data_IF_394521501246
#
_entry.id   IF_394521501246
#
_cell.length_a   1.000
_cell.length_b   1.000
_cell.length_c   1.000
_cell.angle_alpha   90.00
_cell.angle_beta   90.00
_cell.angle_gamma   90.00
#
_symmetry.space_group_name_H-M   'P 1'
#
loop_
_entity.id
_entity.type
_entity.pdbx_description
1 polymer ?
#
# COMPACT_ATOMS: atom_id res chain seq x y z
N UNK A 1 -18.39 37.09 46.34
CA UNK A 1 -19.28 35.80 45.97
C UNK A 1 -19.52 36.20 44.81
N UNK A 2 -18.60 35.51 44.01
CA UNK A 2 -19.19 35.19 42.61
C UNK A 2 -17.73 34.73 41.45
N UNK A 3 -17.58 33.41 41.53
CA UNK A 3 -16.56 31.96 40.94
C UNK A 3 -16.02 32.90 39.57
N UNK A 4 -14.86 32.32 39.77
CA UNK A 4 -13.33 32.13 38.73
C UNK A 4 -14.22 31.03 37.98
N UNK A 5 -13.91 31.30 36.73
CA UNK A 5 -14.17 30.10 35.75
C UNK A 5 -12.98 30.64 34.91
N UNK A 6 -11.29 29.83 34.81
CA UNK A 6 -10.63 30.22 33.51
C UNK A 6 -11.14 28.81 32.34
N UNK A 7 -11.21 28.85 31.56
CA UNK A 7 -11.70 27.91 30.31
C UNK A 7 -10.02 27.92 29.75
N UNK A 8 -9.20 26.42 29.99
CA UNK A 8 -8.02 25.69 29.28
C UNK A 8 -8.52 25.57 28.15
N UNK A 9 -8.56 25.40 27.02
CA UNK A 9 -9.04 25.38 25.83
C UNK A 9 -8.02 23.86 25.50
N UNK A 10 -8.54 22.91 25.83
CA UNK A 10 -7.12 21.46 25.56
C UNK A 10 -8.19 21.60 23.68
N UNK A 11 -6.78 21.65 23.00
CA UNK A 11 -6.94 21.42 21.42
C UNK A 11 -6.73 19.71 21.81
N UNK A 12 -8.13 18.95 21.31
CA UNK A 12 -7.25 17.59 21.08
C UNK A 12 -7.67 17.47 19.56
N UNK A 13 -5.99 17.30 19.04
CA UNK A 13 -5.85 17.09 17.52
C UNK A 13 -6.00 15.32 17.54
N UNK A 14 -7.27 15.04 17.32
CA UNK A 14 -8.03 13.72 17.12
C UNK A 14 -6.96 13.54 15.62
N UNK A 15 -6.17 12.44 15.72
CA UNK A 15 -5.75 12.07 14.65
C UNK A 15 -6.72 10.93 14.11
N UNK A 16 -7.33 11.45 12.93
CA UNK A 16 -8.01 10.42 12.01
C UNK A 16 -7.23 9.13 11.75
N UNK A 17 -8.09 8.01 12.23
CA UNK A 17 -7.57 6.44 11.95
C UNK A 17 -7.86 6.57 10.38
N UNK A 18 -6.96 7.21 9.29
CA UNK A 18 -7.49 6.96 8.36
C UNK A 18 -7.58 5.44 8.15
N UNK A 19 -8.91 4.73 8.17
CA UNK A 19 -9.28 3.38 8.05
C UNK A 19 -8.97 2.60 6.59
N UNK A 20 -8.22 3.53 5.54
CA UNK A 20 -8.24 3.51 4.41
C UNK A 20 -6.79 3.88 4.44
N UNK A 21 -5.88 3.10 2.86
CA UNK A 21 -4.93 3.34 2.97
C UNK A 21 -4.62 4.79 2.17
N UNK A 22 -3.06 5.43 2.35
CA UNK A 22 -2.31 6.64 1.95
C UNK A 22 -2.31 6.73 0.68
N UNK A 23 -1.90 7.27 0.15
CA UNK A 23 -1.96 7.25 -1.27
C UNK A 23 -0.01 7.62 -1.35
N UNK A 24 0.26 8.59 -0.26
CA UNK A 24 1.41 9.17 -0.56
C UNK A 24 2.51 8.21 0.12
N UNK A 25 2.08 7.77 1.64
CA UNK A 25 2.72 7.28 1.93
C UNK A 25 3.06 5.80 1.08
N UNK A 26 2.29 5.45 0.34
CA UNK A 26 2.03 3.88 -0.08
C UNK A 26 3.06 4.51 -1.40
N UNK A 27 3.38 5.59 -2.30
CA UNK A 27 4.24 5.84 -2.84
C UNK A 27 5.54 6.00 -2.50
N UNK A 28 6.15 6.75 -1.46
CA UNK A 28 7.45 7.11 -0.73
C UNK A 28 7.83 5.31 -0.34
N UNK A 29 6.86 4.03 -0.23
CA UNK A 29 6.86 2.83 0.17
C UNK A 29 7.39 2.26 -1.25
N UNK A 30 6.68 2.49 -1.90
CA UNK A 30 7.30 1.93 -3.47
C UNK A 30 8.58 2.42 -3.78
N UNK A 31 8.85 3.35 -3.69
CA UNK A 31 10.38 4.12 -4.00
C UNK A 31 10.99 3.77 -3.08
N UNK A 32 10.62 3.40 -1.35
CA UNK A 32 11.82 3.14 -0.33
C UNK A 32 12.16 1.61 -0.47
N UNK A 33 11.52 0.75 -1.37
CA UNK A 33 11.44 -0.74 -1.56
C UNK A 33 11.69 -0.78 -2.92
N UNK A 34 12.07 0.16 -3.74
CA UNK A 34 12.24 0.13 -5.50
C UNK A 34 11.45 -0.98 -5.80
N UNK A 35 10.12 -0.64 -5.69
CA UNK A 35 9.10 -2.00 -6.60
C UNK A 35 9.16 -1.56 -8.35
N UNK A 36 9.74 -0.61 -8.57
CA UNK A 36 9.80 -0.09 -9.77
C UNK A 36 11.21 -0.60 -10.40
N UNK A 37 11.62 -1.30 -9.89
CA UNK A 37 13.00 -1.82 -10.34
C UNK A 37 12.65 -3.48 -11.08
N UNK A 38 11.62 -3.88 -10.87
CA UNK A 38 10.86 -5.33 -11.43
C UNK A 38 9.54 -4.95 -11.99
N UNK A 39 8.82 -4.05 -11.25
CA UNK A 39 7.48 -3.96 -11.98
C UNK A 39 7.50 -2.31 -13.47
N UNK A 40 8.36 -1.66 -13.29
CA UNK A 40 8.67 -0.88 -14.12
C UNK A 40 8.54 0.64 -13.54
N UNK A 41 8.93 1.23 -13.82
CA UNK A 41 8.69 2.95 -13.24
C UNK A 41 7.36 3.61 -13.20
N UNK A 42 6.90 3.31 -14.37
CA UNK A 42 5.28 2.95 -14.39
C UNK A 42 4.15 2.75 -13.60
N UNK A 43 4.23 1.21 -13.70
CA UNK A 43 3.98 0.31 -12.77
C UNK A 43 3.05 -0.28 -14.08
N UNK A 44 3.58 -0.15 -15.13
CA UNK A 44 2.73 -0.88 -16.58
C UNK A 44 3.66 -1.30 -17.77
N UNK A 45 4.77 -0.77 -17.65
CA UNK A 45 5.95 -1.41 -18.14
C UNK A 45 6.98 -2.18 -17.31
N UNK A 46 6.59 -3.38 -16.84
CA UNK A 46 7.57 -4.26 -16.32
C UNK A 46 8.96 -4.53 -17.45
N UNK A 47 10.09 -4.65 -15.93
CA UNK A 47 11.38 -5.12 -17.03
C UNK A 47 11.41 -6.29 -18.01
N UNK A 48 10.78 -7.34 -17.61
CA UNK A 48 10.49 -8.59 -18.10
C UNK A 48 8.65 -8.73 -18.03
N UNK A 49 8.34 -9.61 -19.13
CA UNK A 49 6.98 -10.26 -19.34
C UNK A 49 6.25 -10.53 -17.79
N UNK A 50 7.41 -11.36 -17.22
CA UNK A 50 7.39 -12.43 -16.21
C UNK A 50 6.62 -11.64 -14.57
N UNK A 51 6.89 -10.71 -14.51
CA UNK A 51 6.73 -9.36 -13.60
C UNK A 51 5.18 -8.88 -14.04
N UNK A 52 4.44 -9.05 -13.33
CA UNK A 52 3.04 -8.38 -13.29
C UNK A 52 2.70 -6.80 -13.44
N UNK A 53 2.24 -6.09 -14.24
CA UNK A 53 1.78 -5.12 -14.07
C UNK A 53 0.90 -4.54 -13.28
N UNK A 54 1.00 -3.20 -12.35
CA UNK A 54 0.28 -3.33 -10.89
C UNK A 54 -0.29 -2.01 -11.45
N UNK A 55 0.00 -0.60 -12.07
CA UNK A 55 -0.69 0.37 -11.78
C UNK A 55 -2.41 0.24 -12.72
N UNK A 56 -3.00 0.76 -11.57
CA UNK A 56 -4.55 0.68 -11.38
C UNK A 56 -5.05 -0.21 -11.24
N UNK A 57 -4.45 -1.53 -10.95
CA UNK A 57 -5.09 -2.85 -10.02
C UNK A 57 -5.70 -2.60 -9.31
N UNK A 58 -7.10 -3.31 -8.91
CA UNK A 58 -8.11 -3.10 -8.00
C UNK A 58 -7.38 -3.46 -6.84
N UNK A 59 -7.52 -2.22 -5.90
CA UNK A 59 -6.99 -1.95 -4.68
C UNK A 59 -6.77 -3.15 -3.51
N UNK A 60 -8.14 -4.13 -3.35
CA UNK A 60 -8.51 -5.04 -2.80
C UNK A 60 -7.50 -6.53 -3.11
N UNK A 61 -7.45 -6.48 -4.26
CA UNK A 61 -6.63 -7.59 -4.93
C UNK A 61 -4.91 -7.30 -5.13
N UNK A 62 -4.80 -6.04 -4.46
CA UNK A 62 -3.10 -5.87 -3.96
C UNK A 62 -2.80 -5.87 -2.90
N UNK A 63 -3.65 -5.34 -2.03
CA UNK A 63 -3.90 -5.74 -0.30
C UNK A 63 -3.57 -7.37 -0.40
N UNK A 64 -4.66 -7.93 -0.92
CA UNK A 64 -4.91 -9.56 -0.67
C UNK A 64 -3.45 -10.28 -1.09
N UNK A 65 -2.83 -9.69 -2.43
CA UNK A 65 -1.74 -10.67 -3.08
C UNK A 65 -0.65 -10.04 -1.91
N UNK A 66 -0.37 -8.98 -1.71
CA UNK A 66 0.97 -8.76 -0.92
C UNK A 66 0.97 -9.47 0.87
N UNK A 67 -0.58 -8.92 0.96
CA UNK A 67 -0.90 -9.75 2.12
C UNK A 67 -0.02 -11.39 1.81
N UNK A 68 -0.49 -12.01 0.75
CA UNK A 68 -0.53 -13.33 0.78
C UNK A 68 1.23 -13.57 0.46
N UNK A 69 1.62 -13.25 -0.04
CA UNK A 69 3.19 -13.25 -0.15
C UNK A 69 3.91 -13.02 1.44
N UNK A 70 3.43 -11.95 2.10
CA UNK A 70 3.80 -12.23 3.23
C UNK A 70 3.83 -13.14 4.72
N UNK A 71 2.35 -14.08 3.72
CA UNK A 71 2.30 -15.41 4.72
C UNK A 71 2.92 -16.07 3.98
N UNK A 72 4.23 -16.60 2.89
CA UNK A 72 4.75 -17.13 2.43
C UNK A 72 4.12 -18.72 2.01
N UNK A 73 4.47 -19.32 2.84
CA UNK A 73 4.35 -20.91 2.56
C UNK A 73 2.68 -21.56 3.29
N UNK A 74 2.77 -20.23 4.54
CA UNK A 74 1.56 -20.08 5.40
C UNK A 74 -0.28 -20.12 4.89
N UNK A 75 -0.82 -21.06 5.59
CA UNK A 75 -2.61 -20.90 5.03
C UNK A 75 -2.91 -20.05 4.06
N UNK A 76 -3.46 -19.74 2.54
CA UNK A 76 -3.38 -18.97 1.67
C UNK A 76 -2.29 -18.27 1.85
N UNK A 77 -1.00 -18.05 1.55
CA UNK A 77 0.24 -17.71 1.19
C UNK A 77 0.63 -17.69 -0.15
N UNK A 78 1.34 -17.17 -0.95
CA UNK A 78 1.79 -17.24 -2.17
C UNK A 78 3.72 -17.31 -2.01
N UNK A 79 4.04 -18.52 -2.09
CA UNK A 79 5.61 -18.59 -2.12
C UNK A 79 6.03 -18.01 -3.65
N UNK A 80 7.07 -16.98 -3.18
CA UNK A 80 7.66 -16.59 -4.14
C UNK A 80 9.02 -15.53 -3.18
N UNK A 81 9.97 -16.42 -3.26
CA UNK A 81 11.09 -16.46 -2.51
C UNK A 81 11.44 -14.65 -2.99
N UNK A 82 11.66 -13.96 -4.15
CA UNK A 82 11.80 -12.68 -3.99
C UNK A 82 10.45 -11.60 -2.91
N UNK A 83 8.91 -11.93 -3.70
CA UNK A 83 8.72 -11.07 -3.25
C UNK A 83 7.74 -11.22 -1.64
N UNK A 84 8.32 -12.28 -1.24
CA UNK A 84 8.47 -12.99 0.13
C UNK A 84 9.12 -11.77 0.83
N UNK A 85 10.93 -11.80 0.09
CA UNK A 85 11.69 -11.29 0.79
C UNK A 85 11.10 -9.25 1.40
N UNK A 86 10.64 -8.91 -0.28
CA UNK A 86 10.45 -7.41 -0.10
C UNK A 86 8.76 -6.92 0.33
N UNK A 87 7.95 -7.98 0.78
CA UNK A 87 7.01 -7.51 1.53
C UNK A 87 6.85 -7.98 2.71
N UNK A 88 8.31 -8.65 3.14
CA UNK A 88 8.36 -8.82 4.88
C UNK A 88 8.26 -7.88 5.52
N UNK A 89 8.90 -6.69 4.98
CA UNK A 89 9.17 -5.46 6.21
C UNK A 89 8.09 -4.45 6.44
N UNK A 90 6.76 -4.90 5.61
CA UNK A 90 5.85 -4.02 5.39
C UNK A 90 5.12 -4.62 6.68
N UNK A 91 4.49 -3.48 7.10
CA UNK A 91 3.56 -3.37 8.12
C UNK A 91 1.68 -3.80 7.14
N UNK A 92 0.77 -3.94 8.21
CA UNK A 92 -0.30 -4.04 7.72
C UNK A 92 -1.02 -2.93 7.08
N UNK A 93 -0.69 -1.67 7.76
CA UNK A 93 -1.12 -0.40 7.32
C UNK A 93 -0.16 -0.57 5.56
N UNK A 94 0.65 -0.28 5.61
CA UNK A 94 1.97 0.15 4.68
C UNK A 94 1.85 -0.86 3.86
N UNK A 95 0.92 -1.99 3.45
CA UNK A 95 0.20 -2.66 2.54
C UNK A 95 -0.80 -2.42 2.20
N UNK A 96 -1.71 -2.11 2.41
CA UNK A 96 -2.76 -1.17 2.36
C UNK A 96 -2.49 0.48 1.54
N UNK A 97 -1.21 1.08 2.23
CA UNK A 97 -0.93 2.17 1.47
C UNK A 97 -0.39 2.15 -0.35
N UNK A 98 0.35 1.33 0.19
CA UNK A 98 1.13 0.35 -1.51
C UNK A 98 -0.19 0.54 -2.38
N UNK A 99 -1.06 -0.48 -1.66
CA UNK A 99 -2.24 -0.62 -2.39
C UNK A 99 -3.09 -0.01 -2.89
N UNK A 100 -3.29 1.17 -2.47
CA UNK A 100 -4.33 2.50 -2.67
C UNK A 100 -3.19 3.46 -3.37
N UNK A 101 -1.43 3.75 -3.28
CA UNK A 101 -0.77 4.21 -4.44
C UNK A 101 -1.11 3.03 -5.74
N UNK A 102 -0.68 2.48 -5.99
CA UNK A 102 -0.65 1.59 -7.23
C UNK A 102 -1.79 1.48 -7.80
N UNK A 103 -3.24 1.33 -6.98
CA UNK A 103 -4.58 1.49 -7.37
C UNK A 103 -4.73 2.60 -8.20
N UNK A 104 -4.35 3.98 -7.58
CA UNK A 104 -4.44 5.03 -7.92
C UNK A 104 -3.47 5.45 -9.22
N UNK A 105 -2.95 5.02 -9.89
CA UNK A 105 -2.18 4.82 -11.14
C UNK A 105 -2.68 4.74 -12.50
N UNK A 106 -2.92 5.54 -13.23
CA UNK A 106 -3.35 5.30 -14.75
C UNK A 106 -3.05 3.92 -14.92
N UNK A 107 -3.69 2.75 -15.75
CA UNK A 107 -3.71 1.53 -16.05
C UNK A 107 -3.67 1.55 -17.62
N UNK A 108 -2.95 0.34 -18.42
CA UNK A 108 -2.94 -0.14 -18.92
C UNK A 108 -3.43 -1.96 -19.17
N UNK A 109 -3.97 -1.77 -17.61
CA UNK A 109 -4.80 -3.56 -17.97
C UNK A 109 -5.99 -3.33 -18.50
N UNK A 110 -6.31 -4.27 -18.96
CA UNK A 110 -7.29 -4.46 -20.32
C UNK A 110 -8.14 -4.93 -19.24
N UNK A 111 -9.11 -3.77 -18.21
CA UNK A 111 -10.14 -4.09 -17.54
C UNK A 111 -11.33 -4.45 -18.42
N UNK A 112 -11.44 -4.22 -19.84
CA UNK A 112 -12.68 -3.77 -20.23
C UNK A 112 -12.33 -4.27 -21.89
N UNK A 113 -12.87 -5.45 -22.50
CA UNK A 113 -12.87 -5.67 -23.62
C UNK A 113 -13.87 -5.57 -24.46
#
# INVERSE_FOLDING_TARGET
MKKLIAVVGIALMAGAAQAGGNVDAGKALTEKYACFSCHGKDFNTPIDPSYPKLAGQHRDYLEHALTAYKRGDGANGRNNAIMTGQVKPLSNQDIKDVAAYLHSLPTSLATHR
#
